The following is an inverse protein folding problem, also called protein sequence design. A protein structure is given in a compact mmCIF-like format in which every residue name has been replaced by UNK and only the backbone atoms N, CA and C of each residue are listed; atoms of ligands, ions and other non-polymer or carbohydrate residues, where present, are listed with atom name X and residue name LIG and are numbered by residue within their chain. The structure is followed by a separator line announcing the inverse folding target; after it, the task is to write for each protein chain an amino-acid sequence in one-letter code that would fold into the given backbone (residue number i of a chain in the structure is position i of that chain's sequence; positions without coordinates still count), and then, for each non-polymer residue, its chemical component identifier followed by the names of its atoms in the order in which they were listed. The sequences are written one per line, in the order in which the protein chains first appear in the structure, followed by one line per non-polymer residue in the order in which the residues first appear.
data_IF_479465113889
#
_entry.id   IF_479465113889
#
_cell.length_a   1.000
_cell.length_b   1.000
_cell.length_c   1.000
_cell.angle_alpha   90.00
_cell.angle_beta   90.00
_cell.angle_gamma   90.00
#
_symmetry.space_group_name_H-M   'P 1'
#
loop_
_entity.id
_entity.type
_entity.pdbx_description
1 polymer ?
#
# COMPACT_ATOMS: atom_id res chain seq x y z
N UNK A 1 18.79 -33.06 -64.52
CA UNK A 1 19.38 -31.42 -64.82
C UNK A 1 18.14 -30.35 -63.63
N UNK A 2 18.33 -30.26 -62.80
CA UNK A 2 19.25 -28.74 -62.39
C UNK A 2 18.32 -27.57 -63.38
N UNK A 3 17.54 -26.77 -62.61
CA UNK A 3 17.66 -25.84 -61.19
C UNK A 3 16.50 -25.01 -61.19
N UNK A 4 16.34 -24.14 -60.17
CA UNK A 4 16.87 -23.71 -59.19
C UNK A 4 16.09 -23.19 -58.21
N UNK A 5 15.07 -23.65 -56.75
CA UNK A 5 14.41 -22.92 -55.81
C UNK A 5 15.23 -22.62 -54.67
N UNK A 6 15.27 -21.17 -54.88
CA UNK A 6 16.57 -20.32 -54.02
C UNK A 6 14.94 -18.90 -53.83
N UNK A 7 14.02 -19.51 -52.66
CA UNK A 7 13.57 -18.42 -51.71
C UNK A 7 14.53 -18.21 -50.83
N UNK A 8 14.81 -17.06 -50.65
CA UNK A 8 16.02 -16.24 -50.05
C UNK A 8 15.03 -16.33 -48.69
N UNK A 9 15.40 -16.64 -47.56
CA UNK A 9 15.15 -16.24 -46.20
C UNK A 9 15.11 -14.76 -45.57
N UNK A 10 14.65 -14.40 -45.39
CA UNK A 10 14.59 -12.70 -45.25
C UNK A 10 13.95 -12.55 -43.72
N UNK A 11 15.29 -12.88 -43.13
CA UNK A 11 15.75 -12.95 -41.54
C UNK A 11 15.51 -11.63 -40.60
N UNK A 12 14.39 -11.10 -40.92
CA UNK A 12 13.96 -9.90 -40.77
C UNK A 12 14.21 -9.39 -38.94
N UNK A 13 15.30 -9.53 -39.07
CA UNK A 13 15.46 -9.74 -37.11
C UNK A 13 15.27 -7.91 -36.60
N UNK A 14 14.21 -7.67 -36.40
CA UNK A 14 13.76 -6.55 -35.31
C UNK A 14 14.47 -6.35 -34.59
N UNK A 15 15.29 -5.61 -34.77
CA UNK A 15 16.42 -5.34 -33.27
C UNK A 15 15.21 -4.52 -32.24
N UNK A 16 15.20 -5.65 -31.60
CA UNK A 16 13.93 -5.51 -30.32
C UNK A 16 15.17 -3.98 -29.57
N UNK A 17 14.44 -2.74 -29.02
CA UNK A 17 14.99 -1.99 -28.64
C UNK A 17 15.87 -1.91 -27.36
N UNK A 18 17.16 -2.40 -27.33
CA UNK A 18 17.88 -3.05 -26.31
C UNK A 18 17.68 -2.45 -25.00
N UNK A 19 17.34 -3.40 -23.92
CA UNK A 19 16.87 -3.30 -22.62
C UNK A 19 18.12 -2.24 -21.92
N UNK A 20 18.50 -0.76 -22.16
CA UNK A 20 19.72 -0.39 -21.71
C UNK A 20 19.35 -0.24 -20.38
N UNK A 21 20.00 -0.72 -19.51
CA UNK A 21 19.48 -1.05 -17.93
C UNK A 21 18.98 0.39 -17.26
N UNK A 22 18.00 0.18 -17.11
CA UNK A 22 16.76 1.33 -15.87
C UNK A 22 17.58 0.99 -14.44
N UNK A 23 18.67 0.88 -14.21
CA UNK A 23 20.06 1.14 -13.34
C UNK A 23 20.97 1.51 -13.60
N UNK A 24 21.42 2.45 -14.74
CA UNK A 24 22.01 3.55 -14.99
C UNK A 24 21.89 5.05 -14.89
N UNK A 25 20.37 4.87 -15.28
CA UNK A 25 19.89 6.51 -15.12
C UNK A 25 19.67 6.56 -13.36
N UNK A 26 20.94 7.25 -12.81
CA UNK A 26 21.15 7.98 -11.67
C UNK A 26 19.84 8.60 -11.00
N UNK A 27 19.32 9.19 -9.98
CA UNK A 27 18.11 10.14 -9.33
C UNK A 27 18.66 11.28 -9.55
N UNK A 28 17.49 11.68 -10.61
CA UNK A 28 17.48 13.02 -11.20
C UNK A 28 16.70 14.05 -10.36
N UNK A 29 17.21 14.79 -9.32
CA UNK A 29 16.81 15.87 -8.39
C UNK A 29 16.02 16.66 -8.94
N UNK A 30 15.01 17.05 -9.15
CA UNK A 30 14.38 17.72 -9.81
C UNK A 30 13.33 18.42 -8.89
N UNK A 31 12.68 19.69 -9.11
CA UNK A 31 11.85 20.84 -8.05
C UNK A 31 10.46 19.55 -7.88
N UNK A 32 10.00 18.96 -9.01
CA UNK A 32 8.98 18.08 -8.89
C UNK A 32 9.16 16.75 -7.44
N UNK A 33 10.30 16.33 -7.75
CA UNK A 33 10.68 15.35 -7.30
C UNK A 33 10.96 15.58 -5.67
N UNK A 34 11.41 16.87 -5.20
CA UNK A 34 12.05 17.79 -4.11
C UNK A 34 10.28 17.79 -3.62
N UNK A 35 9.66 18.61 -4.28
CA UNK A 35 7.94 18.77 -3.55
C UNK A 35 7.09 17.39 -3.57
N UNK A 36 7.43 16.23 -4.26
CA UNK A 36 6.40 15.16 -3.74
C UNK A 36 7.34 14.29 -2.52
N UNK A 37 8.70 14.46 -2.16
CA UNK A 37 9.36 13.80 -1.58
C UNK A 37 8.72 14.85 0.15
N UNK A 38 8.69 15.87 0.10
CA UNK A 38 8.21 17.30 1.04
C UNK A 38 6.47 16.35 1.19
N UNK A 39 5.87 16.35 0.32
CA UNK A 39 4.16 15.80 0.49
C UNK A 39 4.47 14.88 1.41
N UNK A 40 5.32 13.67 0.58
CA UNK A 40 5.12 12.59 1.64
C UNK A 40 5.70 12.76 3.17
N UNK A 41 6.59 13.71 3.31
CA UNK A 41 7.23 13.48 4.62
C UNK A 41 6.37 14.45 5.01
N UNK A 42 5.82 14.95 4.89
CA UNK A 42 4.53 16.08 5.39
C UNK A 42 3.12 14.71 5.94
N UNK A 43 2.86 13.48 5.17
CA UNK A 43 1.91 12.93 5.29
C UNK A 43 1.33 12.30 7.00
N UNK A 44 2.21 12.53 7.55
CA UNK A 44 2.26 12.18 9.66
C UNK A 44 1.36 13.58 9.95
N UNK A 45 1.34 14.33 9.71
CA UNK A 45 0.85 15.87 9.82
C UNK A 45 -0.83 15.66 9.72
N UNK A 46 -1.32 15.80 10.66
CA UNK A 46 -2.86 16.03 10.64
C UNK A 46 -3.13 17.69 11.19
N UNK A 47 -4.18 18.37 10.43
CA UNK A 47 -4.62 19.31 10.81
C UNK A 47 -6.20 19.58 11.14
N UNK A 48 -6.69 20.56 12.08
CA UNK A 48 -8.31 19.86 12.31
C UNK A 48 -8.75 20.87 12.42
N UNK A 49 -9.68 21.27 10.88
CA UNK A 49 -9.76 22.40 10.21
C UNK A 49 -11.66 21.71 10.19
N UNK A 50 -11.27 20.83 9.14
CA UNK A 50 -13.30 20.46 8.98
C UNK A 50 -12.70 18.90 9.16
N UNK A 51 -12.59 18.25 10.44
CA UNK A 51 -11.69 16.81 10.69
C UNK A 51 -10.70 16.73 10.88
N UNK A 52 -10.23 15.55 10.65
CA UNK A 52 -9.01 15.29 9.99
C UNK A 52 -8.49 15.60 8.84
N UNK A 53 -7.78 16.33 8.30
CA UNK A 53 -7.05 16.36 7.06
C UNK A 53 -5.29 16.66 7.31
N UNK A 54 -4.79 15.57 6.15
CA UNK A 54 -3.76 15.84 6.37
C UNK A 54 -2.92 16.40 5.58
N UNK A 55 -1.63 17.14 6.27
CA UNK A 55 -0.88 17.99 5.30
C UNK A 55 -0.35 17.45 3.83
N UNK A 56 -0.57 16.02 3.68
CA UNK A 56 0.20 15.41 2.23
C UNK A 56 -1.10 15.95 1.10
N UNK A 57 -2.11 15.94 1.92
CA UNK A 57 -3.67 16.51 1.20
C UNK A 57 -3.95 17.56 0.60
N UNK A 58 -3.04 18.34 1.14
CA UNK A 58 -2.66 19.88 0.71
C UNK A 58 -1.68 20.02 -0.43
N UNK A 59 -0.29 19.80 -0.01
CA UNK A 59 0.85 19.58 -0.83
C UNK A 59 1.14 19.02 -1.92
N UNK A 60 0.26 17.15 -2.01
CA UNK A 60 0.28 16.56 -2.97
C UNK A 60 -0.02 17.14 -3.99
N UNK A 61 -1.45 18.00 -4.22
CA UNK A 61 -2.17 18.43 -5.42
C UNK A 61 -1.25 19.86 -5.92
N UNK A 62 -0.36 20.34 -5.19
CA UNK A 62 0.79 21.53 -5.70
C UNK A 62 1.51 20.97 -6.40
N UNK A 63 2.37 20.06 -5.88
CA UNK A 63 2.87 18.91 -6.41
C UNK A 63 2.91 18.28 -7.76
N UNK A 64 1.42 17.71 -7.93
CA UNK A 64 0.82 17.12 -9.32
C UNK A 64 0.82 18.35 -10.24
N UNK A 65 0.13 19.42 -10.20
CA UNK A 65 0.06 20.89 -10.74
C UNK A 65 1.76 21.32 -11.48
N UNK A 66 2.34 21.40 -10.44
CA UNK A 66 4.09 21.43 -10.66
C UNK A 66 4.43 20.18 -11.66
N UNK A 67 4.47 19.25 -11.40
CA UNK A 67 4.31 17.89 -12.12
C UNK A 67 3.80 18.28 -13.76
N UNK A 68 2.50 18.23 -13.73
CA UNK A 68 1.88 18.65 -15.01
C UNK A 68 2.08 19.71 -15.92
N UNK A 69 2.75 20.55 -15.68
CA UNK A 69 3.43 21.54 -16.23
C UNK A 69 4.96 20.97 -17.28
N UNK A 70 5.33 19.99 -16.95
CA UNK A 70 6.03 19.11 -17.48
C UNK A 70 5.46 18.22 -18.38
N UNK A 71 5.74 17.97 -19.47
CA UNK A 71 5.45 16.74 -20.50
C UNK A 71 5.39 15.66 -19.69
N UNK A 72 4.43 14.73 -19.99
CA UNK A 72 4.16 13.51 -19.35
C UNK A 72 3.02 13.05 -18.51
N UNK A 73 2.66 14.08 -17.62
CA UNK A 73 1.57 13.87 -16.53
C UNK A 73 0.47 13.03 -16.97
N UNK A 74 -0.26 13.41 -18.03
CA UNK A 74 -1.24 13.01 -18.76
C UNK A 74 -1.54 11.23 -18.52
N UNK A 75 -0.09 10.66 -19.08
CA UNK A 75 -0.27 9.64 -18.85
C UNK A 75 -1.08 8.31 -18.65
N UNK A 76 -1.01 8.47 -17.20
CA UNK A 76 -1.79 7.63 -16.57
C UNK A 76 -2.64 7.72 -16.73
N UNK A 77 -3.71 9.11 -16.63
CA UNK A 77 -4.64 9.52 -16.81
C UNK A 77 -5.80 8.88 -18.02
N UNK A 78 -5.02 8.63 -18.82
CA UNK A 78 -5.19 8.30 -20.28
C UNK A 78 -5.94 6.38 -20.44
N UNK A 79 -5.44 5.72 -19.16
CA UNK A 79 -5.49 4.48 -19.08
C UNK A 79 -7.26 3.72 -18.42
N UNK A 80 -7.82 3.28 -19.17
CA UNK A 80 -8.80 3.10 -18.92
C UNK A 80 -9.21 2.10 -17.97
N UNK A 81 -8.19 1.88 -17.38
CA UNK A 81 -8.04 1.15 -15.64
C UNK A 81 -8.53 2.45 -14.65
N UNK A 82 -7.53 3.39 -15.16
CA UNK A 82 -7.10 4.59 -14.16
C UNK A 82 -8.75 5.11 -14.09
N UNK A 83 -9.40 5.30 -15.29
CA UNK A 83 -10.69 5.77 -15.28
C UNK A 83 -11.16 5.27 -15.02
N UNK A 84 -11.47 3.99 -15.16
CA UNK A 84 -12.57 2.89 -14.46
C UNK A 84 -12.44 2.82 -12.31
N UNK A 85 -11.41 3.01 -11.94
CA UNK A 85 -11.28 3.48 -10.52
C UNK A 85 -11.84 4.86 -10.68
N UNK A 86 -11.28 6.15 -10.94
CA UNK A 86 -11.43 7.28 -10.96
C UNK A 86 -13.41 6.94 -10.95
N UNK A 87 -13.83 6.67 -11.88
CA UNK A 87 -15.25 6.29 -11.97
C UNK A 87 -15.76 5.56 -10.91
N UNK A 88 -15.26 4.67 -10.22
CA UNK A 88 -16.02 3.82 -8.89
C UNK A 88 -15.69 4.53 -8.03
N UNK A 89 -14.38 5.50 -7.55
CA UNK A 89 -14.51 6.60 -6.76
C UNK A 89 -15.54 7.74 -6.38
N UNK A 90 -15.76 8.03 -7.93
CA UNK A 90 -17.51 9.09 -8.11
C UNK A 90 -18.81 8.44 -7.55
N UNK A 91 -18.85 6.67 -8.10
CA UNK A 91 -19.57 6.53 -8.12
C UNK A 91 -20.13 6.22 -6.22
N UNK A 92 -19.14 5.98 -5.19
CA UNK A 92 -18.85 5.84 -4.10
C UNK A 92 -19.58 7.11 -3.55
N UNK A 93 -18.67 8.21 -3.65
CA UNK A 93 -18.72 9.17 -3.26
C UNK A 93 -20.22 10.03 -3.52
N UNK A 94 -21.03 10.14 -4.53
CA UNK A 94 -22.72 10.31 -5.22
C UNK A 94 -23.47 8.95 -4.45
N UNK A 95 -22.74 7.46 -3.96
CA UNK A 95 -23.78 6.69 -3.01
C UNK A 95 -23.32 7.41 -1.54
N UNK A 96 -22.61 7.65 -1.36
CA UNK A 96 -22.84 8.36 0.11
C UNK A 96 -23.40 8.99 -0.07
N UNK A 97 -23.19 10.52 -0.67
CA UNK A 97 -24.17 11.68 -0.91
C UNK A 97 -25.49 11.45 -0.99
N UNK A 98 -26.38 10.36 -1.66
CA UNK A 98 -27.61 9.59 -1.58
C UNK A 98 -27.96 9.26 -0.15
N UNK A 99 -26.84 8.55 0.17
CA UNK A 99 -26.98 7.79 1.66
C UNK A 99 -27.51 8.68 2.63
N UNK A 100 -26.80 9.89 3.12
CA UNK A 100 -26.86 10.77 3.99
C UNK A 100 -27.65 11.65 4.41
N UNK A 101 -28.28 11.94 2.67
CA UNK A 101 -29.83 12.65 2.17
C UNK A 101 -30.75 12.07 2.71
N UNK A 102 -30.54 10.78 1.85
CA UNK A 102 -31.75 10.05 2.75
C UNK A 102 -31.94 9.46 4.30
N UNK A 103 -30.84 9.47 4.12
CA UNK A 103 -30.73 9.12 6.41
C UNK A 103 -30.89 10.06 7.09
N UNK A 104 -31.02 11.39 6.28
CA UNK A 104 -31.32 12.15 7.17
C UNK A 104 -29.94 12.90 8.21
N UNK A 105 -28.69 12.42 7.68
CA UNK A 105 -27.19 12.26 8.33
C UNK A 105 -26.79 14.32 8.81
N UNK A 106 -25.97 14.28 10.42
CA UNK A 106 -26.00 15.92 10.18
C UNK A 106 -25.00 16.23 9.45
N UNK A 107 -25.16 17.43 8.52
CA UNK A 107 -24.18 18.52 8.12
C UNK A 107 -22.56 18.24 8.22
N UNK A 108 -22.49 18.07 9.75
CA UNK A 108 -21.00 18.32 10.17
C UNK A 108 -20.07 16.69 10.27
N UNK A 109 -20.93 15.52 9.94
CA UNK A 109 -20.84 13.99 9.50
C UNK A 109 -20.85 13.54 7.93
N UNK A 110 -21.96 14.21 7.54
CA UNK A 110 -21.72 13.69 6.05
C UNK A 110 -20.67 14.41 4.96
N UNK A 111 -20.19 16.19 5.68
CA UNK A 111 -19.49 16.72 5.04
C UNK A 111 -17.70 16.28 5.70
N UNK A 112 -17.99 15.39 7.08
CA UNK A 112 -16.21 14.87 6.88
C UNK A 112 -16.46 13.66 6.30
N UNK A 113 -17.31 12.73 5.82
CA UNK A 113 -17.50 11.31 4.92
C UNK A 113 -17.18 11.80 3.36
N UNK A 114 -18.28 12.78 3.00
CA UNK A 114 -17.76 13.32 1.91
C UNK A 114 -16.53 13.91 1.12
N UNK A 115 -15.93 15.01 2.19
CA UNK A 115 -14.77 15.43 2.41
C UNK A 115 -13.63 14.24 2.11
N UNK A 116 -13.70 13.52 3.06
CA UNK A 116 -12.75 12.42 2.72
C UNK A 116 -12.48 11.44 1.44
N UNK A 117 -13.73 11.38 0.82
CA UNK A 117 -14.11 10.85 -0.48
C UNK A 117 -13.50 11.43 -1.86
N UNK A 118 -13.61 12.64 -1.50
CA UNK A 118 -12.82 13.93 -2.70
C UNK A 118 -11.42 14.11 -2.08
N UNK A 119 -11.01 13.82 -1.16
CA UNK A 119 -9.45 14.10 -0.93
C UNK A 119 -8.93 13.11 -1.30
N UNK A 120 -9.79 11.27 -1.12
CA UNK A 120 -9.19 10.34 -1.65
C UNK A 120 -8.74 10.25 -3.43
N UNK A 121 -9.81 10.92 -4.12
CA UNK A 121 -10.01 11.28 -5.61
C UNK A 121 -9.10 12.24 -5.99
N UNK A 122 -8.76 13.22 -4.80
CA UNK A 122 -7.71 14.11 -5.21
C UNK A 122 -6.36 13.76 -5.50
N UNK A 123 -5.72 12.77 -4.46
CA UNK A 123 -4.55 11.84 -3.89
C UNK A 123 -4.52 11.76 -5.41
N UNK A 124 -5.39 10.47 -5.41
CA UNK A 124 -5.44 9.19 -6.34
C UNK A 124 -4.83 10.30 -7.94
N UNK A 125 -5.70 10.96 -8.16
CA UNK A 125 -5.70 12.09 -9.38
C UNK A 125 -3.74 12.47 -9.75
N UNK A 126 -3.33 13.24 -8.32
CA UNK A 126 -2.27 14.04 -8.22
C UNK A 126 -1.08 12.86 -7.91
N UNK A 127 -1.84 11.93 -7.85
CA UNK A 127 -0.11 10.27 -7.78
C UNK A 127 -0.21 9.79 -8.97
N UNK A 128 -1.36 10.01 -10.18
CA UNK A 128 -1.77 9.49 -11.03
C UNK A 128 -0.88 10.73 -12.02
N UNK A 129 -0.92 11.70 -11.71
CA UNK A 129 0.18 12.67 -12.53
C UNK A 129 1.39 12.80 -12.57
N UNK A 130 1.21 12.90 -11.14
CA UNK A 130 3.19 12.69 -10.38
C UNK A 130 3.98 11.57 -11.17
N UNK A 131 3.13 10.32 -11.40
CA UNK A 131 3.64 8.78 -12.03
C UNK A 131 3.93 8.84 -13.37
N UNK A 132 2.59 9.75 -13.66
CA UNK A 132 2.71 9.68 -15.25
C UNK A 132 3.76 10.73 -15.93
N UNK A 133 4.11 11.41 -15.16
CA UNK A 133 5.40 12.69 -15.56
C UNK A 133 6.64 11.74 -15.06
N UNK A 134 7.03 11.16 -14.25
CA UNK A 134 8.07 10.23 -14.14
C UNK A 134 7.91 9.02 -13.01
N UNK A 135 7.77 7.89 -13.12
CA UNK A 135 7.49 6.62 -11.93
C UNK A 135 8.58 6.84 -10.65
N UNK A 136 9.61 7.47 -10.69
CA UNK A 136 10.72 7.58 -10.10
C UNK A 136 10.45 8.59 -8.85
N UNK A 137 9.16 9.44 -9.23
CA UNK A 137 8.55 10.16 -7.93
C UNK A 137 8.01 9.36 -7.06
N UNK A 138 7.43 8.67 -7.32
CA UNK A 138 6.62 7.78 -6.31
C UNK A 138 7.98 7.09 -4.97
N UNK A 139 8.81 6.54 -5.64
CA UNK A 139 9.74 6.31 -4.89
C UNK A 139 10.31 7.42 -3.69
N UNK A 140 10.36 8.85 -4.48
CA UNK A 140 10.54 9.99 -4.04
C UNK A 140 9.56 10.18 -2.77
N UNK A 141 8.51 9.87 -3.24
CA UNK A 141 7.10 10.21 -2.20
C UNK A 141 7.08 9.11 -0.99
N UNK A 142 7.26 8.03 -1.18
CA UNK A 142 7.82 6.90 -0.20
C UNK A 142 8.78 6.99 0.52
N UNK A 143 10.14 7.31 -0.01
CA UNK A 143 10.96 7.86 1.09
C UNK A 143 10.38 8.99 1.48
N UNK A 144 10.14 9.64 1.59
CA UNK A 144 9.64 11.34 2.43
C UNK A 144 8.22 10.75 3.30
N UNK A 145 7.84 9.51 2.97
CA UNK A 145 6.29 9.04 3.55
C UNK A 145 7.24 8.20 4.82
N UNK A 146 8.52 7.08 4.63
CA UNK A 146 8.92 7.03 5.29
C UNK A 146 9.93 7.64 6.53
N UNK A 147 10.50 8.89 5.78
CA UNK A 147 11.37 9.48 6.71
C UNK A 147 10.59 10.61 7.58
N UNK A 148 9.51 11.07 7.13
CA UNK A 148 8.83 11.75 7.71
C UNK A 148 7.96 11.06 8.90
N UNK A 149 7.67 9.71 8.64
CA UNK A 149 6.92 8.86 9.64
C UNK A 149 7.93 8.88 10.71
N UNK A 150 9.40 8.16 10.66
CA UNK A 150 10.21 7.92 11.34
C UNK A 150 10.71 9.37 12.44
N UNK A 151 10.39 10.79 11.65
CA UNK A 151 10.37 11.74 12.42
C UNK A 151 9.57 12.44 13.36
N UNK A 152 8.28 12.20 12.90
CA UNK A 152 7.38 12.75 13.18
C UNK A 152 6.78 12.06 14.82
N UNK A 153 7.45 10.56 14.49
CA UNK A 153 7.37 9.27 15.54
C UNK A 153 8.05 9.78 17.10
N UNK A 154 9.58 9.98 16.64
CA UNK A 154 10.66 10.82 17.19
C UNK A 154 10.86 11.44 18.07
N UNK A 155 9.79 13.10 16.88
CA UNK A 155 10.24 14.23 17.66
C UNK A 155 8.87 15.09 17.69
N UNK A 156 7.95 14.77 17.48
CA UNK A 156 6.38 15.31 17.63
C UNK A 156 6.01 14.10 18.67
N UNK A 157 5.40 12.94 18.24
CA UNK A 157 4.96 11.72 19.54
C UNK A 157 6.31 11.15 20.73
N UNK A 158 7.32 11.61 20.43
CA UNK A 158 8.56 10.96 21.64
C UNK A 158 8.41 9.87 21.49
N UNK A 159 7.91 8.99 20.47
CA UNK A 159 7.39 7.48 20.85
C UNK A 159 9.20 6.75 20.81
N UNK A 160 8.97 5.81 21.50
CA UNK A 160 10.26 5.34 22.32
C UNK A 160 10.69 4.22 21.22
N UNK A 161 11.88 3.85 20.57
CA UNK A 161 12.55 3.10 19.52
C UNK A 161 11.99 1.43 19.91
N UNK A 162 11.74 0.86 21.38
CA UNK A 162 10.92 -0.06 21.38
C UNK A 162 9.54 -0.38 21.11
N UNK A 163 8.99 0.83 20.23
CA UNK A 163 7.45 0.27 19.63
C UNK A 163 7.88 0.41 18.43
N UNK A 164 8.84 -0.66 18.36
CA UNK A 164 8.86 -0.95 16.47
C UNK A 164 7.79 -1.60 16.15
N UNK A 165 6.69 -2.22 16.41
CA UNK A 165 5.63 -2.61 16.21
C UNK A 165 3.92 -2.03 15.99
N UNK A 166 4.04 -1.22 16.53
CA UNK A 166 2.61 0.04 16.86
C UNK A 166 3.80 1.43 16.48
N UNK A 167 4.56 1.71 15.76
CA UNK A 167 5.17 2.81 14.53
C UNK A 167 5.84 2.42 13.96
N UNK A 168 7.13 2.41 14.52
CA UNK A 168 8.54 2.50 13.37
C UNK A 168 8.51 1.57 12.45
N UNK A 169 7.70 0.80 12.55
CA UNK A 169 7.94 -0.80 11.74
C UNK A 169 7.46 0.08 9.67
N UNK A 170 6.45 0.70 9.76
CA UNK A 170 6.29 0.91 8.75
C UNK A 170 6.82 1.93 7.67
N UNK A 171 7.19 2.78 8.61
CA UNK A 171 7.39 4.32 8.31
C UNK A 171 9.35 3.77 7.94
N UNK A 172 10.11 2.78 8.37
CA UNK A 172 10.92 2.28 8.23
C UNK A 172 11.00 1.09 7.12
N UNK A 173 9.92 0.13 6.90
CA UNK A 173 9.78 -0.41 5.61
C UNK A 173 9.41 0.72 4.33
N UNK A 174 8.81 1.99 4.40
CA UNK A 174 8.79 2.62 3.11
C UNK A 174 10.11 3.41 2.84
N UNK A 175 10.81 4.00 3.95
CA UNK A 175 12.32 4.37 3.61
C UNK A 175 13.26 3.59 2.95
N UNK A 176 13.17 1.73 3.66
CA UNK A 176 14.14 1.12 3.28
C UNK A 176 13.43 0.28 2.12
N UNK A 177 12.75 0.35 1.44
CA UNK A 177 12.15 0.03 0.27
C UNK A 177 12.36 0.53 -0.62
N UNK A 178 12.32 2.37 -0.29
CA UNK A 178 12.55 3.49 -1.40
C UNK A 178 14.20 3.36 -1.47
N UNK A 179 14.81 3.05 -0.35
CA UNK A 179 16.43 3.27 -0.63
C UNK A 179 16.77 2.16 -1.27
N UNK A 180 16.15 0.48 -1.28
CA UNK A 180 16.03 -0.53 -1.84
C UNK A 180 16.05 -0.19 -3.15
N UNK A 181 15.58 0.14 -3.66
CA UNK A 181 14.91 0.53 -5.36
C UNK A 181 16.25 1.03 -6.43
N UNK A 182 17.11 2.02 -5.13
CA UNK A 182 18.52 2.56 -5.54
C UNK A 182 19.45 1.76 -5.59
N UNK A 183 19.33 0.51 -4.70
CA UNK A 183 20.19 -0.49 -4.61
C UNK A 183 20.58 -1.61 -5.37
N UNK A 184 21.97 -2.59 -5.95
CA UNK A 184 21.87 -3.27 -6.62
C UNK A 184 20.85 -4.83 -6.20
N UNK A 185 19.93 -5.03 -7.13
CA UNK A 185 18.95 -6.09 -6.35
C UNK A 185 19.43 -6.86 -5.07
N UNK A 186 20.54 -7.78 -5.25
CA UNK A 186 21.15 -8.62 -4.28
C UNK A 186 21.35 -7.73 -2.77
N UNK A 187 22.08 -6.37 -3.01
CA UNK A 187 22.12 -5.83 -1.32
C UNK A 187 20.69 -5.54 -1.18
N UNK A 188 19.60 -5.18 -2.24
CA UNK A 188 18.34 -4.64 -1.86
C UNK A 188 17.49 -5.95 -1.00
N UNK A 189 17.45 -6.94 -1.58
CA UNK A 189 17.04 -8.07 -0.81
C UNK A 189 17.54 -8.64 0.87
N UNK A 190 19.41 -8.65 0.67
CA UNK A 190 19.87 -8.44 2.11
C UNK A 190 19.29 -7.55 3.17
N UNK A 191 19.45 -6.04 2.53
CA UNK A 191 18.46 -5.30 3.46
C UNK A 191 17.19 -5.78 4.03
N UNK A 192 16.59 -5.87 3.06
CA UNK A 192 15.08 -6.12 3.20
C UNK A 192 14.64 -7.74 4.00
N UNK A 193 15.83 -8.95 3.96
CA UNK A 193 16.02 -10.07 4.85
C UNK A 193 16.48 -9.74 6.29
N UNK A 194 17.45 -8.94 6.43
CA UNK A 194 17.77 -8.31 7.11
C UNK A 194 16.77 -7.34 8.65
N UNK A 195 15.95 -7.07 7.60
CA UNK A 195 14.71 -6.09 8.23
C UNK A 195 13.86 -6.94 8.63
N UNK A 196 13.39 -8.07 8.01
CA UNK A 196 12.37 -9.12 7.78
C UNK A 196 13.05 -9.73 9.33
N UNK A 197 14.11 -10.53 9.45
CA UNK A 197 14.79 -11.13 10.43
C UNK A 197 15.00 -9.60 11.92
N UNK A 198 14.90 -8.62 11.97
CA UNK A 198 14.53 -7.67 13.23
C UNK A 198 13.38 -7.49 13.75
N UNK A 199 12.51 -7.61 12.35
CA UNK A 199 10.40 -7.77 12.58
C UNK A 199 10.13 -8.75 13.40
N UNK A 200 11.00 -9.87 13.06
CA UNK A 200 10.75 -10.78 13.76
C UNK A 200 11.46 -11.65 15.46
N UNK A 201 12.44 -10.90 15.57
CA UNK A 201 12.93 -10.68 16.77
C UNK A 201 11.85 -9.23 17.83
N UNK A 202 11.41 -8.75 17.57
CA UNK A 202 10.36 -7.20 18.17
C UNK A 202 9.36 -8.04 17.98
N UNK A 203 8.56 -8.90 17.46
CA UNK A 203 7.53 -9.55 17.30
C UNK A 203 6.62 -9.68 16.48
N UNK A 204 6.97 -8.27 15.26
CA UNK A 204 6.14 -8.23 14.19
C UNK A 204 6.38 -9.15 13.13
N UNK A 205 5.71 -10.66 13.56
CA UNK A 205 5.43 -11.78 12.73
C UNK A 205 5.33 -11.30 10.98
N UNK A 206 3.66 -11.07 10.81
CA UNK A 206 3.03 -10.26 9.87
C UNK A 206 4.09 -9.32 9.00
N UNK A 207 4.91 -8.51 9.47
CA UNK A 207 6.09 -7.27 8.48
C UNK A 207 7.28 -8.35 8.15
N UNK A 208 7.39 -9.10 9.34
CA UNK A 208 8.61 -9.94 9.12
C UNK A 208 8.42 -10.87 7.78
N UNK A 209 7.22 -11.44 7.56
CA UNK A 209 7.07 -12.15 6.23
C UNK A 209 7.06 -11.57 4.87
N UNK A 210 6.22 -10.61 4.99
CA UNK A 210 6.36 -9.48 4.39
C UNK A 210 7.58 -9.10 3.45
N UNK A 211 8.21 -8.38 4.76
CA UNK A 211 10.19 -8.43 4.16
C UNK A 211 10.98 -9.54 3.76
N UNK A 212 10.80 -10.55 4.60
CA UNK A 212 11.02 -11.95 3.43
C UNK A 212 10.72 -12.34 2.22
N UNK A 213 9.58 -12.21 2.18
CA UNK A 213 9.05 -12.90 0.91
C UNK A 213 8.92 -11.46 -0.05
N UNK A 214 9.40 -10.05 -0.03
CA UNK A 214 10.45 -8.95 -0.88
C UNK A 214 11.45 -9.54 -0.78
N UNK A 215 12.20 -9.78 -0.12
CA UNK A 215 13.57 -9.87 -0.40
C UNK A 215 14.06 -11.65 -1.20
N UNK A 216 13.52 -12.32 -0.91
CA UNK A 216 13.55 -13.50 -1.89
C UNK A 216 12.77 -13.64 -3.43
N UNK A 217 11.37 -12.71 -3.75
CA UNK A 217 11.44 -12.14 -4.94
C UNK A 217 12.22 -10.96 -5.77
N UNK A 218 12.88 -10.46 -4.48
CA UNK A 218 14.14 -9.30 -5.53
C UNK A 218 15.32 -10.24 -5.80
N UNK A 219 15.17 -11.14 -5.21
CA UNK A 219 16.72 -11.88 -4.99
C UNK A 219 16.62 -13.14 -6.28
N UNK A 220 15.54 -13.43 -6.73
CA UNK A 220 15.24 -14.18 -7.79
C UNK A 220 15.25 -13.30 -8.49
N UNK A 221 14.75 -12.13 -8.91
CA UNK A 221 14.77 -11.20 -9.86
C UNK A 221 16.13 -11.11 -10.51
N UNK A 222 17.00 -10.79 -9.25
CA UNK A 222 18.11 -10.41 -9.28
C UNK A 222 19.22 -11.16 -9.95
N UNK A 223 18.69 -12.97 -9.78
CA UNK A 223 19.05 -13.91 -10.76
C UNK A 223 18.97 -14.33 -11.76
N UNK A 224 17.82 -13.41 -12.35
CA UNK A 224 17.17 -13.82 -13.86
C UNK A 224 17.28 -12.77 -14.57
N UNK A 225 18.09 -11.51 -14.57
CA UNK A 225 18.22 -10.28 -15.08
C UNK A 225 18.72 -10.40 -16.78
N UNK A 226 17.50 -10.36 -17.58
CA UNK A 226 17.97 -10.33 -19.00
C UNK A 226 17.57 -12.05 -19.48
N UNK A 227 16.89 -12.90 -18.84
CA UNK A 227 16.20 -14.02 -18.47
C UNK A 227 14.66 -14.36 -18.86
N UNK A 228 13.52 -15.24 -20.12
CA UNK A 228 12.42 -15.37 -19.39
C UNK A 228 12.68 -16.62 -18.11
N UNK A 229 11.05 -16.46 -17.44
CA UNK A 229 10.77 -17.36 -16.72
C UNK A 229 10.77 -18.40 -17.13
N UNK A 230 11.71 -19.74 -16.84
CA UNK A 230 11.34 -20.69 -17.11
C UNK A 230 10.97 -21.70 -15.62
N UNK A 231 10.45 -22.65 -16.13
CA UNK A 231 9.72 -23.90 -15.18
C UNK A 231 10.55 -23.66 -13.73
N UNK A 232 11.45 -24.25 -13.81
CA UNK A 232 12.90 -24.57 -13.15
C UNK A 232 13.01 -23.02 -12.13
N UNK A 233 12.50 -21.71 -12.98
CA UNK A 233 12.56 -20.58 -12.03
C UNK A 233 11.29 -20.25 -11.41
N UNK A 234 10.01 -20.87 -12.08
CA UNK A 234 8.69 -20.39 -10.93
C UNK A 234 9.09 -21.73 -9.59
N UNK A 235 9.67 -23.03 -9.66
CA UNK A 235 9.51 -23.78 -8.94
C UNK A 235 10.16 -23.17 -7.89
N UNK A 236 11.48 -22.52 -8.04
CA UNK A 236 12.41 -21.76 -7.27
C UNK A 236 11.73 -21.19 -6.69
N UNK A 237 10.87 -20.35 -6.89
CA UNK A 237 9.89 -19.31 -6.12
C UNK A 237 8.91 -19.60 -5.02
N UNK A 238 8.56 -20.49 -5.63
CA UNK A 238 7.64 -21.53 -4.66
C UNK A 238 8.40 -22.34 -3.95
N UNK A 239 9.58 -22.97 -4.04
CA UNK A 239 10.13 -23.43 -2.81
C UNK A 239 10.49 -22.61 -1.73
N UNK A 240 10.78 -20.99 -2.50
CA UNK A 240 11.45 -19.87 -1.37
C UNK A 240 10.46 -19.29 -1.11
N UNK A 241 8.89 -19.54 -1.35
CA UNK A 241 8.30 -18.93 -1.09
C UNK A 241 7.89 -20.05 0.42
N UNK A 242 7.48 -21.08 -0.02
CA UNK A 242 7.07 -22.01 1.05
C UNK A 242 8.08 -22.47 2.09
N UNK A 243 9.36 -22.50 1.99
CA UNK A 243 10.68 -22.69 2.82
C UNK A 243 10.12 -20.95 4.01
N UNK A 244 9.92 -19.88 3.53
CA UNK A 244 9.53 -18.69 4.16
C UNK A 244 8.23 -19.19 5.10
N UNK A 245 7.17 -19.28 4.20
CA UNK A 245 5.40 -20.18 4.85
C UNK A 245 6.37 -20.98 6.15
N UNK A 246 7.14 -21.79 5.73
CA UNK A 246 6.98 -22.61 7.04
C UNK A 246 8.39 -22.17 7.74
N UNK A 247 9.14 -21.79 7.89
CA UNK A 247 9.42 -20.85 8.84
C UNK A 247 8.69 -19.85 9.65
N UNK A 248 7.88 -19.21 9.13
CA UNK A 248 6.73 -18.67 9.81
C UNK A 248 6.12 -19.02 10.36
N UNK A 249 5.47 -20.35 9.60
CA UNK A 249 4.53 -21.38 11.00
C UNK A 249 5.31 -21.51 11.77
N UNK A 250 6.29 -22.18 11.82
CA UNK A 250 7.38 -22.48 13.22
C UNK A 250 7.44 -21.57 13.97
N UNK A 251 7.59 -20.15 13.88
CA UNK A 251 7.44 -19.42 14.56
C UNK A 251 6.45 -19.14 15.06
N UNK A 252 5.35 -19.13 14.84
CA UNK A 252 3.90 -18.90 14.88
C UNK A 252 2.97 -20.06 15.73
N UNK A 253 3.68 -21.35 16.03
CA UNK A 253 3.24 -21.82 16.92
C UNK A 253 4.41 -22.41 17.97
N UNK A 254 5.61 -21.96 17.94
CA UNK A 254 6.31 -22.15 19.14
C UNK A 254 6.36 -21.17 20.16
N UNK A 255 5.88 -19.77 19.62
CA UNK A 255 5.03 -18.96 20.38
C UNK A 255 3.21 -18.76 20.66
N UNK A 256 2.79 -19.86 19.80
CA UNK A 256 1.37 -19.82 20.56
C UNK A 256 0.83 -19.64 22.05
N UNK A 257 1.24 -20.57 22.75
CA UNK A 257 0.57 -20.47 24.43
C UNK A 257 0.63 -18.86 24.19
N UNK A 258 2.22 -18.16 25.09
CA UNK A 258 2.47 -17.12 24.97
C UNK A 258 1.44 -16.03 24.70
N UNK A 259 1.01 -16.06 23.33
CA UNK A 259 0.05 -15.24 22.60
C UNK A 259 -1.26 -15.76 22.29
N UNK A 260 -1.86 -16.49 22.75
CA UNK A 260 -2.93 -17.06 22.96
C UNK A 260 -4.26 -15.66 23.35
N UNK A 261 -4.31 -15.18 24.40
CA UNK A 261 -5.19 -14.34 25.08
C UNK A 261 -5.27 -13.36 23.93
N UNK A 262 -3.90 -12.48 24.08
CA UNK A 262 -3.56 -11.22 23.01
C UNK A 262 -4.62 -12.02 21.51
N UNK A 263 -4.02 -12.62 20.84
CA UNK A 263 -5.13 -13.64 19.73
C UNK A 263 -6.47 -13.10 19.99
N UNK A 264 -7.05 -13.80 20.79
CA UNK A 264 -8.41 -14.38 21.05
C UNK A 264 -9.13 -12.78 21.16
N UNK A 265 -8.69 -11.70 21.59
CA UNK A 265 -8.87 -10.01 21.86
C UNK A 265 -8.93 -9.58 20.11
N UNK A 266 -7.85 -9.84 19.88
CA UNK A 266 -7.66 -9.36 18.51
C UNK A 266 -8.63 -9.69 17.36
N UNK A 267 -8.63 -10.88 17.29
CA UNK A 267 -9.85 -11.70 16.52
C UNK A 267 -11.21 -11.75 16.89
N UNK A 268 -11.29 -11.76 17.99
CA UNK A 268 -12.70 -11.30 18.49
C UNK A 268 -12.95 -10.24 18.52
N UNK A 269 -12.21 -8.98 18.20
CA UNK A 269 -12.94 -7.63 17.25
C UNK A 269 -12.72 -7.62 15.68
N UNK A 270 -12.22 -8.11 15.47
CA UNK A 270 -12.39 -8.11 13.88
C UNK A 270 -13.25 -9.06 13.24
N UNK A 271 -13.86 -10.15 13.96
CA UNK A 271 -15.04 -10.57 13.74
C UNK A 271 -16.33 -10.48 14.14
N UNK A 272 -16.30 -9.89 15.04
CA UNK A 272 -17.51 -8.78 15.57
C UNK A 272 -17.67 -7.60 14.30
N UNK A 273 -16.47 -7.17 14.00
CA UNK A 273 -16.82 -6.04 12.71
C UNK A 273 -17.36 -6.63 11.57
N UNK A 274 -17.25 -7.43 10.92
CA UNK A 274 -17.35 -8.67 10.06
C UNK A 274 -18.55 -8.67 10.10
N UNK A 275 -19.13 -9.90 11.22
CA UNK A 275 -20.31 -9.84 11.46
C UNK A 275 -21.47 -8.77 11.27
N UNK A 276 -21.23 -7.26 12.19
CA UNK A 276 -22.17 -6.09 11.99
C UNK A 276 -22.12 -5.75 10.92
N UNK A 277 -20.84 -5.64 10.18
CA UNK A 277 -20.66 -4.77 8.97
C UNK A 277 -21.88 -6.06 7.56
N UNK A 278 -21.72 -7.24 7.95
CA UNK A 278 -22.47 -7.94 7.33
C UNK A 278 -23.94 -7.52 7.45
N UNK A 279 -24.60 -7.73 8.92
CA UNK A 279 -26.01 -7.59 9.36
C UNK A 279 -26.12 -5.64 9.17
N UNK A 280 -25.28 -4.94 8.97
CA UNK A 280 -25.51 -3.41 8.07
C UNK A 280 -26.09 -3.61 6.80
N UNK A 281 -25.11 -4.39 5.64
CA UNK A 281 -25.24 -4.54 4.62
C UNK A 281 -26.78 -5.17 4.25
N UNK A 282 -27.29 -6.44 5.00
CA UNK A 282 -28.88 -6.74 5.17
C UNK A 282 -29.72 -6.27 5.68
N UNK A 283 -29.57 -5.52 6.15
CA UNK A 283 -30.43 -3.90 6.86
C UNK A 283 -30.58 -3.07 5.83
N UNK A 284 -29.52 -2.25 5.11
CA UNK A 284 -29.88 -1.78 4.27
C UNK A 284 -28.65 -2.09 3.26
N UNK A 285 -29.53 -2.85 1.85
CA UNK A 285 -28.58 -3.44 0.90
C UNK A 285 -28.66 -2.45 -0.21
N UNK A 286 -29.64 -1.58 -0.42
CA UNK A 286 -29.81 -0.72 -1.84
C UNK A 286 -28.91 0.78 -1.26
N UNK A 287 -29.50 1.31 0.36
CA UNK A 287 -28.97 2.85 0.56
C UNK A 287 -27.98 3.11 1.75
N UNK A 288 -28.06 1.86 2.38
CA UNK A 288 -26.35 1.67 3.65
C UNK A 288 -27.19 2.46 4.55
N UNK A 289 -26.58 2.90 5.49
CA UNK A 289 -26.25 3.78 6.55
C UNK A 289 -25.56 4.85 6.73
N UNK A 290 -25.42 5.71 5.78
CA UNK A 290 -24.74 7.14 5.76
C UNK A 290 -23.08 6.86 4.79
N UNK A 291 -22.71 7.91 4.82
CA UNK A 291 -21.39 7.56 5.23
C UNK A 291 -20.41 7.46 6.47
N UNK A 292 -21.14 8.11 7.75
CA UNK A 292 -20.58 7.61 8.53
C UNK A 292 -21.37 7.39 10.01
N UNK A 293 -21.59 5.57 10.42
CA UNK A 293 -22.47 4.99 11.12
C UNK A 293 -22.69 5.41 12.28
N UNK A 294 -23.42 6.29 12.86
CA UNK A 294 -24.00 6.73 14.30
C UNK A 294 -25.28 5.43 14.88
N UNK A 295 -25.39 4.69 13.48
CA UNK A 295 -26.41 3.80 14.55
C UNK A 295 -26.32 3.22 16.08
N UNK A 296 -26.81 3.47 16.29
CA UNK A 296 -26.79 3.04 18.14
C UNK A 296 -26.97 1.90 18.22
N UNK A 297 -27.69 1.00 17.39
CA UNK A 297 -27.92 -0.63 17.61
C UNK A 297 -26.53 -1.11 16.66
N UNK A 298 -26.25 -1.00 15.73
CA UNK A 298 -25.21 -1.57 14.97
C UNK A 298 -23.46 -1.70 16.11
N UNK A 299 -23.89 -0.08 16.29
CA UNK A 299 -22.60 0.04 17.99
C UNK A 299 -22.78 -1.05 18.76
N UNK A 300 -24.10 -1.27 19.21
CA UNK A 300 -24.33 -2.03 20.72
C UNK A 300 -24.05 -3.84 20.05
N UNK A 301 -24.40 -3.93 18.82
CA UNK A 301 -24.05 -5.50 18.07
C UNK A 301 -22.93 -5.56 18.04
N UNK A 302 -22.14 -4.77 17.62
CA UNK A 302 -20.09 -4.66 17.97
C UNK A 302 -20.05 -5.35 19.60
N UNK A 303 -20.74 -4.11 20.21
CA UNK A 303 -19.65 -3.84 21.58
C UNK A 303 -20.44 -5.71 22.20
N UNK A 304 -21.64 -5.76 22.07
CA UNK A 304 -22.08 -7.33 22.37
C UNK A 304 -21.56 -8.52 21.87
N UNK A 305 -21.56 -8.63 20.59
CA UNK A 305 -20.35 -9.93 19.20
C UNK A 305 -19.12 -9.49 20.09
N UNK A 306 -18.97 -8.56 20.23
CA UNK A 306 -17.03 -8.83 20.55
C UNK A 306 -17.42 -9.36 22.38
N UNK A 307 -17.83 -8.62 23.33
CA UNK A 307 -17.96 -9.51 24.56
C UNK A 307 -18.48 -10.91 24.80
N UNK A 308 -19.67 -11.13 23.77
CA UNK A 308 -19.86 -12.78 23.62
C UNK A 308 -18.51 -13.33 22.89
N UNK A 309 -17.66 -13.53 22.11
CA UNK A 309 -16.61 -13.55 21.40
C UNK A 309 -15.30 -13.77 22.26
N UNK A 310 -15.45 -12.80 23.20
CA UNK A 310 -14.16 -12.65 24.70
C UNK A 310 -14.98 -13.50 26.10
N UNK A 311 -16.20 -13.86 25.51
CA UNK A 311 -16.73 -14.87 27.67
C UNK A 311 -16.90 -16.23 26.93
N UNK A 312 -17.06 -16.51 25.84
CA UNK A 312 -17.44 -17.88 25.26
C UNK A 312 -16.02 -18.88 25.22
N UNK A 313 -14.76 -18.30 25.65
CA UNK A 313 -13.45 -18.95 25.26
C UNK A 313 -13.33 -19.70 27.06
N UNK A 314 -14.10 -20.05 27.42
CA UNK A 314 -14.15 -20.32 29.27
C UNK A 314 -14.45 -21.45 29.64
N UNK A 315 -15.49 -22.51 28.60
CA UNK A 315 -16.11 -23.38 28.61
C UNK A 315 -15.67 -24.77 28.48
#
# INVERSE_FOLDING_TARGET
MMSNTGTRGGNGGLAQPGGRGAAADGLRISAVALLVFLAGALSPLTLNVVGELYAVELVLPLAALAARSSRGGDRVLREPVFKALLLAAFVTLFGYMLSDLFQGTRLDQFLRGWGRVGLVIVDFVSLAVIVGQDRRNLWWFVLGSGLGGIFYLRFVLHSPLSNWKFGYSDPVFLATAALCYFMPLRAASVVLAGLGVWSMMTDYRRFAAICLLVAALVWIRASRRGRPMTDAGALKVLIAGGLAGAAILTVLTMTGAQTAGRRAQSDAGRVAAIEVGIEGITRSPVIGHGSWVENKELIRLFVQRQAELMGGGTS
#
